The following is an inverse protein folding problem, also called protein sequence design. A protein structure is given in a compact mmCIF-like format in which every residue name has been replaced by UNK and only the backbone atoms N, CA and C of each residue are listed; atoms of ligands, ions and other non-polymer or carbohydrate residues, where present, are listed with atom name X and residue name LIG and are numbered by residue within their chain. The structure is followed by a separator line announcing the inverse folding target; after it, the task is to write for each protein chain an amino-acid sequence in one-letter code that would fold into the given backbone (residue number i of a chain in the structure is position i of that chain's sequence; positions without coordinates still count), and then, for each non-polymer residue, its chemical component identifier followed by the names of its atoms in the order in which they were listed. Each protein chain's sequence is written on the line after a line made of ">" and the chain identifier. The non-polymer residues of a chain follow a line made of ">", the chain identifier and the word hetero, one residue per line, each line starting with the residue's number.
data_IF_154582181090
#
_entry.id   IF_154582181090
#
_cell.length_a   1.000
_cell.length_b   1.000
_cell.length_c   1.000
_cell.angle_alpha   90.00
_cell.angle_beta   90.00
_cell.angle_gamma   90.00
#
_symmetry.space_group_name_H-M   'P 1'
#
loop_
_entity.id
_entity.type
_entity.pdbx_description
1 polymer ?
#
# COMPACT_ATOMS: atom_id res chain seq x y z
N UNK A 1 25.76 -12.02 -8.45
CA UNK A 1 25.18 -10.75 -7.88
C UNK A 1 25.08 -9.89 -8.77
N UNK A 2 23.95 -9.02 -8.87
CA UNK A 2 23.86 -7.36 -9.65
C UNK A 2 25.12 -6.81 -9.27
N UNK A 3 25.52 -6.15 -10.31
CA UNK A 3 26.67 -5.42 -10.08
C UNK A 3 26.06 -4.14 -9.41
N UNK A 4 26.25 -3.45 -8.29
CA UNK A 4 26.27 -2.45 -8.06
C UNK A 4 27.11 -0.93 -8.33
N UNK A 5 26.99 -0.06 -9.52
CA UNK A 5 27.51 0.46 -9.60
C UNK A 5 26.59 1.99 -9.11
N UNK A 6 27.39 2.58 -8.33
CA UNK A 6 26.98 3.61 -8.06
C UNK A 6 27.27 5.07 -9.31
N UNK A 7 26.61 5.80 -9.46
CA UNK A 7 26.85 6.83 -10.24
C UNK A 7 27.84 7.90 -10.47
N UNK A 8 28.09 8.06 -9.07
CA UNK A 8 29.06 9.09 -9.30
C UNK A 8 30.64 8.32 -8.39
N UNK A 9 31.47 9.54 -9.10
CA UNK A 9 33.09 8.40 -8.30
C UNK A 9 33.30 9.20 -6.89
N UNK A 10 34.54 8.90 -6.33
CA UNK A 10 34.87 9.35 -5.27
C UNK A 10 35.24 10.45 -5.23
N UNK A 11 35.59 11.73 -6.45
CA UNK A 11 36.12 12.89 -6.39
C UNK A 11 34.94 13.61 -6.45
N UNK A 12 33.75 12.85 -6.75
CA UNK A 12 32.08 13.89 -6.80
C UNK A 12 31.21 13.57 -5.61
N UNK A 13 31.71 12.33 -4.76
CA UNK A 13 31.54 12.18 -3.67
C UNK A 13 32.16 13.38 -2.61
N UNK A 14 33.29 13.48 -2.63
CA UNK A 14 34.43 14.29 -1.64
C UNK A 14 33.54 15.74 -1.55
N UNK A 15 33.27 15.99 -2.99
CA UNK A 15 32.96 17.71 -4.34
C UNK A 15 31.56 17.64 -2.99
N UNK A 16 30.69 16.81 -2.71
CA UNK A 16 29.26 16.97 -2.17
C UNK A 16 29.52 17.33 -0.58
N UNK A 17 30.80 16.41 -0.41
CA UNK A 17 31.13 16.63 1.35
C UNK A 17 31.58 17.53 1.61
N UNK A 18 31.78 18.67 0.84
CA UNK A 18 32.63 19.16 1.25
C UNK A 18 31.33 20.33 0.96
N UNK A 19 30.44 20.69 0.06
CA UNK A 19 29.21 21.86 -0.11
C UNK A 19 28.09 21.29 1.14
N UNK A 20 27.54 19.73 1.42
CA UNK A 20 26.69 19.89 2.42
C UNK A 20 26.94 19.33 3.46
N UNK A 21 27.06 19.40 4.84
CA UNK A 21 27.45 18.54 6.21
C UNK A 21 26.81 17.37 5.96
N UNK A 22 28.14 16.53 6.53
CA UNK A 22 27.59 15.35 6.67
C UNK A 22 27.33 14.87 8.11
N UNK A 23 26.51 14.18 7.65
CA UNK A 23 25.86 12.91 7.32
C UNK A 23 24.51 13.32 6.48
N UNK A 24 24.26 12.77 4.59
CA UNK A 24 23.84 12.94 4.88
C UNK A 24 22.96 11.89 3.70
N UNK A 25 21.81 11.19 3.39
CA UNK A 25 21.27 10.53 2.64
C UNK A 25 21.17 10.96 1.02
N UNK A 26 21.87 10.11 0.12
CA UNK A 26 21.71 10.48 -1.62
C UNK A 26 20.95 9.33 -2.45
N UNK A 27 20.14 10.18 -2.82
CA UNK A 27 19.06 9.09 -3.82
C UNK A 27 19.28 9.38 -5.32
N UNK A 28 19.33 8.15 -6.16
CA UNK A 28 19.59 8.31 -7.29
C UNK A 28 18.45 8.41 -8.23
N UNK A 29 17.28 9.49 -8.35
CA UNK A 29 16.33 9.77 -9.11
C UNK A 29 16.03 8.72 -10.02
N UNK A 30 17.53 8.71 -11.26
CA UNK A 30 17.25 7.99 -12.36
C UNK A 30 17.25 6.60 -12.14
N UNK A 31 17.86 6.28 -11.11
CA UNK A 31 17.63 4.52 -10.92
C UNK A 31 16.21 4.36 -10.47
N UNK A 32 15.87 5.60 -9.53
CA UNK A 32 14.36 5.19 -9.16
C UNK A 32 13.51 4.97 -10.36
N UNK A 33 13.26 5.58 -11.07
CA UNK A 33 12.64 5.80 -12.66
C UNK A 33 13.11 4.50 -13.05
N UNK A 34 13.98 4.02 -13.24
CA UNK A 34 14.26 3.11 -14.30
C UNK A 34 14.32 1.77 -12.99
N UNK A 35 14.23 1.49 -12.19
CA UNK A 35 13.60 0.27 -11.18
C UNK A 35 11.64 0.82 -11.73
N UNK A 36 10.96 1.62 -11.37
CA UNK A 36 9.72 1.65 -11.26
C UNK A 36 9.24 0.83 -12.63
N UNK A 37 9.89 1.76 -14.20
CA UNK A 37 9.56 0.91 -15.23
C UNK A 37 9.64 -0.53 -15.23
N UNK A 38 10.81 -0.58 -15.19
CA UNK A 38 11.04 -2.56 -14.64
C UNK A 38 10.19 -3.27 -14.23
N UNK A 39 9.48 -2.14 -13.31
CA UNK A 39 8.55 -3.16 -12.40
C UNK A 39 7.58 -3.08 -12.95
N UNK A 40 6.99 -2.17 -14.00
CA UNK A 40 5.67 -2.21 -14.61
C UNK A 40 6.04 -2.87 -15.82
N UNK A 41 6.81 -3.38 -16.22
CA UNK A 41 7.31 -4.12 -17.39
C UNK A 41 7.24 -5.62 -17.05
N UNK A 42 7.13 -5.90 -15.81
CA UNK A 42 7.28 -7.43 -15.53
C UNK A 42 5.96 -7.94 -15.28
N UNK A 43 5.08 -6.80 -15.06
CA UNK A 43 3.84 -6.74 -14.97
C UNK A 43 2.74 -6.82 -16.10
N UNK A 44 3.33 -6.49 -16.99
CA UNK A 44 2.73 -5.84 -18.24
C UNK A 44 1.17 -6.63 -18.70
N UNK A 45 1.58 -8.35 -18.75
CA UNK A 45 0.64 -9.15 -18.58
C UNK A 45 -0.46 -8.66 -18.21
N UNK A 46 -0.83 -8.25 -17.06
CA UNK A 46 -1.91 -7.74 -15.97
C UNK A 46 -2.33 -6.22 -16.24
N UNK A 47 -3.61 -5.86 -17.33
CA UNK A 47 -3.97 -4.79 -17.64
C UNK A 47 -4.23 -3.58 -16.28
N UNK A 48 -4.52 -4.33 -15.21
CA UNK A 48 -5.22 -3.54 -14.19
C UNK A 48 -4.40 -3.74 -12.93
N UNK A 49 -3.33 -3.85 -13.24
CA UNK A 49 -2.19 -3.86 -11.97
C UNK A 49 -1.99 -2.75 -11.66
N UNK A 50 -1.50 -2.81 -10.25
CA UNK A 50 -1.29 -0.99 -9.82
C UNK A 50 -0.39 -1.73 -8.70
N UNK A 51 1.01 -1.10 -8.70
CA UNK A 51 1.82 -0.87 -7.87
C UNK A 51 1.76 0.36 -6.31
N UNK A 52 1.58 -0.20 -4.92
CA UNK A 52 1.30 0.30 -4.43
C UNK A 52 3.18 0.60 -3.23
N UNK A 53 3.41 1.75 -3.03
CA UNK A 53 4.66 1.96 -2.21
C UNK A 53 4.15 1.84 -0.88
N UNK A 54 4.97 1.13 0.38
CA UNK A 54 5.22 1.00 1.53
C UNK A 54 6.09 2.33 1.92
N UNK A 55 4.74 3.38 2.46
CA UNK A 55 5.36 4.96 2.81
C UNK A 55 6.36 4.97 4.05
N UNK A 56 5.90 3.66 5.02
CA UNK A 56 6.70 3.55 5.96
C UNK A 56 8.42 2.96 6.00
N UNK A 57 8.98 2.86 4.33
CA UNK A 57 10.02 2.44 3.89
C UNK A 57 10.98 3.47 3.76
N UNK A 58 10.40 4.51 3.05
CA UNK A 58 11.18 5.80 3.08
C UNK A 58 9.93 6.98 3.09
N UNK A 59 9.50 7.65 4.03
CA UNK A 59 8.37 8.51 4.40
C UNK A 59 9.09 9.95 3.57
N UNK A 60 9.67 10.15 2.42
CA UNK A 60 9.92 11.48 1.87
C UNK A 60 9.51 11.85 0.89
N UNK A 61 8.41 12.58 0.82
CA UNK A 61 7.62 13.25 -0.04
C UNK A 61 7.81 13.68 -1.26
N UNK A 62 9.67 14.05 -1.69
CA UNK A 62 10.28 13.72 -2.87
C UNK A 62 10.27 12.58 -3.81
N UNK A 63 10.65 11.72 -2.86
CA UNK A 63 10.69 10.07 -3.55
C UNK A 63 9.18 9.83 -3.88
N UNK A 64 8.37 10.18 -3.21
CA UNK A 64 7.17 9.62 -3.10
C UNK A 64 6.29 10.38 -4.22
N UNK A 65 6.53 11.71 -4.63
CA UNK A 65 5.96 12.19 -6.02
C UNK A 65 6.94 11.89 -7.02
N UNK A 66 8.23 11.23 -6.85
CA UNK A 66 8.46 10.88 -8.22
C UNK A 66 8.21 9.17 -8.44
N UNK A 67 8.01 8.45 -7.63
CA UNK A 67 6.89 7.21 -7.71
C UNK A 67 5.72 7.64 -7.88
N UNK A 68 5.34 8.41 -7.85
CA UNK A 68 3.51 8.64 -8.13
C UNK A 68 3.46 9.40 -9.51
N UNK A 69 4.68 10.01 -9.76
CA UNK A 69 4.80 10.43 -11.55
C UNK A 69 4.93 9.12 -12.51
N UNK A 70 5.78 8.14 -11.45
CA UNK A 70 5.87 6.38 -12.61
C UNK A 70 4.69 6.04 -12.23
N UNK A 71 3.67 5.99 -12.01
CA UNK A 71 1.97 5.83 -11.42
C UNK A 71 2.28 5.04 -10.28
N UNK A 72 3.07 4.86 -9.44
CA UNK A 72 2.96 4.24 -8.30
C UNK A 72 2.18 4.74 -7.17
N UNK A 73 1.18 4.21 -6.64
CA UNK A 73 0.64 4.67 -5.16
C UNK A 73 1.22 4.47 -4.52
N UNK A 74 0.67 4.72 -3.02
CA UNK A 74 0.69 4.74 -1.90
C UNK A 74 0.08 3.60 -1.10
N UNK A 75 0.97 2.73 0.13
CA UNK A 75 0.29 1.85 0.86
C UNK A 75 1.04 2.93 1.94
N UNK A 76 -0.38 3.45 3.15
CA UNK A 76 -0.13 3.63 3.99
C UNK A 76 -0.50 2.92 5.62
N UNK A 77 0.21 3.33 6.68
CA UNK A 77 -0.31 2.41 7.48
C UNK A 77 -0.64 3.30 8.70
N UNK A 78 -0.32 4.33 8.94
CA UNK A 78 -0.74 5.69 9.78
C UNK A 78 -1.36 6.83 9.15
N UNK A 79 -1.78 7.72 9.65
CA UNK A 79 -2.26 9.54 9.73
C UNK A 79 -1.40 10.10 8.97
N UNK A 80 0.04 10.36 9.91
CA UNK A 80 1.12 10.91 8.98
C UNK A 80 1.53 10.36 7.88
N UNK A 81 1.39 9.08 7.13
CA UNK A 81 1.36 8.64 6.09
C UNK A 81 0.28 8.74 4.93
N UNK A 82 -0.54 9.06 5.54
CA UNK A 82 -1.84 9.44 4.73
C UNK A 82 -1.79 11.14 4.33
N UNK A 83 -1.42 11.68 5.02
CA UNK A 83 -1.04 13.01 5.01
C UNK A 83 0.32 13.33 3.95
N UNK A 84 1.34 12.52 4.49
CA UNK A 84 2.69 12.30 3.10
C UNK A 84 2.00 12.07 1.52
N UNK A 85 1.74 11.16 1.24
CA UNK A 85 0.59 10.98 0.50
C UNK A 85 0.03 12.26 -0.39
N UNK A 86 -1.28 12.54 0.81
CA UNK A 86 -1.68 14.09 0.01
C UNK A 86 -0.66 14.45 -0.51
N UNK A 87 0.16 14.86 0.52
CA UNK A 87 1.23 16.09 -0.24
C UNK A 87 1.40 16.11 -1.12
N UNK A 88 2.21 14.60 -1.51
CA UNK A 88 2.93 14.01 -2.91
C UNK A 88 1.83 14.12 -4.05
N UNK A 89 0.35 14.35 -3.65
CA UNK A 89 -0.35 14.76 -4.73
C UNK A 89 -1.65 12.53 -5.01
N UNK A 90 -1.43 12.05 -3.86
CA UNK A 90 -1.63 10.59 -4.24
C UNK A 90 -3.21 10.91 -3.00
N UNK A 91 -4.22 10.20 -4.25
CA UNK A 91 -5.83 10.32 -3.52
C UNK A 91 -6.18 9.23 -3.83
N UNK A 92 -8.05 8.84 -3.93
CA UNK A 92 -8.13 8.18 -4.43
C UNK A 92 -7.69 6.71 -4.27
N UNK A 93 -8.08 5.51 -5.41
CA UNK A 93 -7.67 4.26 -5.54
C UNK A 93 -6.57 4.30 -5.76
N UNK A 94 -5.65 5.50 -5.80
CA UNK A 94 -4.37 5.60 -5.61
C UNK A 94 -3.26 5.35 -4.18
N UNK A 95 -3.95 5.28 -3.02
CA UNK A 95 -3.63 5.26 -1.79
C UNK A 95 -4.38 4.47 -1.12
N UNK A 96 -3.70 3.27 -0.66
CA UNK A 96 -4.23 2.31 0.02
C UNK A 96 -4.23 2.57 1.73
N UNK A 97 -4.87 2.09 2.31
CA UNK A 97 -4.79 2.31 3.94
C UNK A 97 -4.72 1.28 4.36
N UNK A 98 -3.67 0.80 4.94
CA UNK A 98 -3.46 -0.65 5.83
C UNK A 98 -2.62 -0.58 7.38
N UNK A 99 -3.79 -0.53 8.38
CA UNK A 99 -3.79 -0.53 9.54
C UNK A 99 -4.81 -1.06 10.32
N UNK A 100 -4.03 -1.99 11.40
CA UNK A 100 -4.10 -2.53 12.06
C UNK A 100 -4.56 -2.71 13.66
N UNK A 101 -4.66 -1.18 14.35
CA UNK A 101 -4.61 -1.02 15.25
C UNK A 101 -5.70 0.95 14.69
N UNK A 102 -6.39 0.67 14.49
CA UNK A 102 -6.41 1.73 13.08
C UNK A 102 -7.85 2.95 14.38
N UNK A 103 -7.58 3.89 15.27
CA UNK A 103 -8.84 4.82 15.37
C UNK A 103 -9.17 5.66 14.73
N UNK A 104 -10.69 5.84 15.22
CA UNK A 104 -11.83 6.31 14.09
C UNK A 104 -11.40 7.86 13.10
N UNK A 105 -10.29 8.06 13.89
CA UNK A 105 -10.25 9.78 12.93
C UNK A 105 -9.55 9.21 11.56
N UNK A 106 -8.67 7.88 11.95
CA UNK A 106 -7.66 8.03 10.76
C UNK A 106 -8.64 7.16 9.02
N UNK A 107 -10.09 6.13 9.76
CA UNK A 107 -10.54 6.07 8.86
C UNK A 107 -11.38 6.83 8.32
N UNK A 108 -11.94 7.93 9.21
CA UNK A 108 -12.78 9.21 8.52
C UNK A 108 -11.57 9.97 7.72
N UNK A 109 -9.96 9.83 7.92
CA UNK A 109 -9.36 10.58 6.80
C UNK A 109 -9.20 10.10 5.64
N UNK A 110 -8.56 8.73 5.95
CA UNK A 110 -8.63 7.98 4.83
C UNK A 110 -10.05 7.95 3.60
N UNK A 111 -11.18 7.62 4.43
CA UNK A 111 -12.37 7.88 3.79
C UNK A 111 -12.35 9.10 3.18
N UNK A 112 -12.50 10.07 3.49
CA UNK A 112 -11.81 11.77 2.76
C UNK A 112 -10.94 11.64 1.99
N UNK A 113 -10.09 11.28 1.46
CA UNK A 113 -9.22 11.05 0.82
C UNK A 113 -9.40 9.75 -0.49
N UNK A 114 -10.68 8.87 0.05
CA UNK A 114 -11.17 8.06 -0.68
C UNK A 114 -10.37 6.98 -1.32
N UNK A 115 -9.60 7.02 -0.13
CA UNK A 115 -8.61 5.65 0.08
C UNK A 115 -8.94 4.43 -0.04
N UNK A 116 -8.39 3.23 -0.61
CA UNK A 116 -8.78 2.11 -0.05
C UNK A 116 -8.54 0.98 1.29
N UNK A 117 -9.71 1.35 1.67
CA UNK A 117 -9.06 0.88 3.39
C UNK A 117 -9.32 -0.52 3.02
N UNK A 118 -7.80 -1.52 3.92
CA UNK A 118 -7.18 -2.64 3.77
C UNK A 118 -7.47 -3.06 4.89
N UNK A 119 -8.72 -3.57 5.38
CA UNK A 119 -9.13 -4.40 6.64
C UNK A 119 -7.96 -5.88 7.30
N UNK A 120 -7.70 -5.94 8.16
CA UNK A 120 -6.73 -7.64 8.25
C UNK A 120 -7.42 -7.94 9.90
N UNK A 121 -8.42 -7.46 9.89
CA UNK A 121 -9.67 -8.36 11.17
C UNK A 121 -10.57 -7.91 10.52
N UNK A 122 -11.65 -8.87 10.09
CA UNK A 122 -13.02 -9.27 10.61
C UNK A 122 -14.19 -8.26 11.26
N UNK A 123 -13.37 -8.39 12.57
CA UNK A 123 -14.51 -7.13 13.76
C UNK A 123 -13.94 -5.68 13.29
N UNK A 124 -13.21 -5.39 12.47
CA UNK A 124 -13.21 -3.78 12.26
C UNK A 124 -14.39 -3.67 11.18
N UNK A 125 -14.85 -4.54 10.70
CA UNK A 125 -16.29 -3.83 9.76
C UNK A 125 -17.06 -2.79 10.53
N UNK A 126 -17.41 -3.93 11.44
CA UNK A 126 -18.65 -2.85 12.10
C UNK A 126 -18.31 -1.62 12.75
N UNK A 127 -16.87 -1.37 13.39
CA UNK A 127 -16.39 -0.04 13.53
C UNK A 127 -15.99 0.92 12.53
N UNK A 128 -15.49 0.33 11.32
CA UNK A 128 -15.54 1.18 10.34
C UNK A 128 -16.78 1.67 9.80
N UNK A 129 -18.14 0.85 9.94
CA UNK A 129 -19.27 1.31 9.42
C UNK A 129 -19.87 2.45 10.53
N UNK A 130 -19.59 1.84 12.15
CA UNK A 130 -19.97 2.81 12.66
C UNK A 130 -18.98 4.74 12.81
N UNK A 131 -18.29 3.92 12.29
CA UNK A 131 -16.97 5.55 12.74
C UNK A 131 -17.30 6.15 10.89
N UNK A 132 -17.77 5.46 10.28
CA UNK A 132 -18.22 6.42 8.56
C UNK A 132 -19.91 6.35 8.44
N UNK A 133 -20.26 5.86 9.62
CA UNK A 133 -21.95 5.83 9.03
C UNK A 133 -22.60 5.10 8.14
N UNK A 134 -21.66 4.45 7.38
CA UNK A 134 -21.61 3.64 6.11
C UNK A 134 -20.64 3.26 5.72
N UNK A 135 -20.06 1.79 5.54
CA UNK A 135 -19.17 0.94 4.58
C UNK A 135 -19.11 1.37 3.61
N UNK A 136 -17.63 1.82 2.72
CA UNK A 136 -17.08 2.48 1.52
C UNK A 136 -17.45 1.39 0.48
N UNK A 137 -17.53 2.17 -1.16
CA UNK A 137 -18.29 1.31 -2.03
C UNK A 137 -17.05 0.06 -2.23
N UNK A 138 -16.16 0.63 -1.83
CA UNK A 138 -14.61 -0.30 -2.44
C UNK A 138 -14.34 -0.63 -0.83
N UNK A 139 -13.56 -1.60 -0.39
CA UNK A 139 -12.88 -2.37 0.84
C UNK A 139 -12.13 -3.22 0.41
N UNK A 140 -10.88 -3.26 0.59
CA UNK A 140 -10.01 -4.45 0.56
C UNK A 140 -9.69 -5.15 1.65
N UNK A 141 -8.77 -6.31 1.99
CA UNK A 141 -8.88 -7.57 3.13
C UNK A 141 -7.49 -7.99 2.69
N UNK A 142 -7.03 -7.94 3.98
CA UNK A 142 -5.83 -8.56 4.03
C UNK A 142 -6.41 -10.24 4.49
N UNK A 143 -5.46 -11.18 3.35
CA UNK A 143 -5.88 -12.66 3.74
C UNK A 143 -4.48 -12.96 4.14
N UNK A 144 -4.44 -14.19 4.92
CA UNK A 144 -3.48 -14.99 5.12
C UNK A 144 -4.12 -16.13 4.75
N UNK A 145 -3.04 -16.76 3.87
CA UNK A 145 -3.31 -18.27 3.25
C UNK A 145 -2.62 -19.05 3.97
N UNK A 146 -2.66 -19.18 5.28
CA UNK A 146 -2.92 -20.37 6.50
C UNK A 146 -1.02 -20.32 6.85
N UNK A 147 -1.09 -21.83 7.33
CA UNK A 147 0.47 -22.35 8.09
C UNK A 147 1.53 -22.86 6.88
N UNK A 148 1.07 -22.45 5.54
CA UNK A 148 2.34 -22.58 4.67
C UNK A 148 3.41 -21.56 4.51
N UNK A 149 3.49 -20.90 5.69
CA UNK A 149 4.50 -19.90 5.61
C UNK A 149 4.97 -19.39 6.91
N UNK A 150 5.70 -19.89 7.72
CA UNK A 150 6.25 -19.54 8.97
C UNK A 150 7.01 -18.09 8.77
N UNK A 151 6.48 -17.40 10.00
CA UNK A 151 7.27 -16.14 9.92
C UNK A 151 9.00 -15.71 10.01
N UNK A 152 9.59 -14.96 9.86
CA UNK A 152 10.74 -15.20 10.39
C UNK A 152 11.34 -14.26 11.59
N UNK A 153 12.33 -14.24 12.07
CA UNK A 153 13.00 -13.19 13.27
C UNK A 153 12.94 -11.63 12.79
N UNK A 154 12.85 -11.17 11.85
CA UNK A 154 13.12 -10.21 11.33
C UNK A 154 11.58 -9.63 11.37
N UNK A 155 10.55 -10.27 10.81
CA UNK A 155 8.97 -10.14 10.19
C UNK A 155 7.93 -10.45 11.39
N UNK A 156 8.31 -11.14 12.63
CA UNK A 156 7.41 -11.60 13.12
C UNK A 156 6.54 -12.85 13.01
N UNK A 157 6.17 -13.55 14.12
CA UNK A 157 5.20 -15.24 13.97
C UNK A 157 4.11 -14.64 12.94
N UNK A 158 3.49 -15.00 11.84
CA UNK A 158 2.28 -14.43 11.03
C UNK A 158 1.28 -15.47 11.83
N UNK A 159 0.51 -14.07 11.85
CA UNK A 159 -1.14 -14.97 12.22
C UNK A 159 -2.03 -13.59 12.18
N UNK A 160 -1.50 -12.47 11.11
CA UNK A 160 -2.46 -10.75 11.03
C UNK A 160 -3.25 -11.28 9.61
N UNK A 161 -4.10 -10.91 9.52
CA UNK A 161 -5.33 -11.52 8.11
C UNK A 161 -6.47 -12.42 8.59
N UNK A 162 -7.18 -12.37 7.84
CA UNK A 162 -8.25 -12.93 7.69
C UNK A 162 -8.16 -14.44 7.00
N UNK A 163 -8.53 -15.89 8.39
CA UNK A 163 -7.48 -17.01 7.54
C UNK A 163 -8.67 -17.82 7.12
N UNK A 164 -8.03 -18.81 6.84
CA UNK A 164 -8.21 -20.14 5.68
C UNK A 164 -9.97 -20.42 6.41
N UNK A 165 -10.15 -20.73 7.55
CA UNK A 165 -11.29 -20.92 8.02
C UNK A 165 -12.40 -20.10 8.26
N UNK A 166 -12.16 -18.79 8.36
CA UNK A 166 -13.43 -18.00 7.61
C UNK A 166 -13.35 -18.08 6.43
N UNK A 167 -13.88 -18.83 5.10
CA UNK A 167 -13.95 -18.76 3.86
C UNK A 167 -13.96 -17.02 3.60
N UNK A 168 -13.21 -16.43 2.36
CA UNK A 168 -13.16 -15.74 1.87
C UNK A 168 -15.45 -15.42 1.58
N UNK A 169 -15.38 -16.44 1.11
CA UNK A 169 -17.06 -16.41 0.76
C UNK A 169 -18.57 -16.04 1.82
N UNK A 170 -17.78 -16.10 2.91
CA UNK A 170 -18.72 -15.10 4.20
C UNK A 170 -18.63 -13.66 4.21
N UNK A 171 -17.59 -13.59 4.48
CA UNK A 171 -16.99 -12.40 4.15
C UNK A 171 -17.62 -11.33 3.01
N UNK A 172 -17.25 -11.96 1.86
CA UNK A 172 -17.65 -11.52 0.62
C UNK A 172 -19.47 -11.33 0.88
N UNK A 173 -20.48 -12.13 0.98
CA UNK A 173 -21.10 -12.49 1.38
C UNK A 173 -21.68 -11.35 2.04
N UNK A 174 -21.18 -10.90 3.47
CA UNK A 174 -21.55 -9.77 4.47
C UNK A 174 -21.55 -8.69 4.33
N UNK A 175 -20.22 -8.39 3.01
CA UNK A 175 -20.19 -6.94 2.74
C UNK A 175 -20.76 -6.40 1.53
N UNK A 176 -21.24 -8.35 0.86
CA UNK A 176 -22.09 -7.67 -0.44
C UNK A 176 -23.65 -7.55 -0.15
N UNK A 177 -23.80 -7.72 1.31
CA UNK A 177 -25.26 -7.51 2.06
C UNK A 177 -25.45 -6.36 2.43
N UNK A 178 -23.99 -5.20 3.24
CA UNK A 178 -23.88 -4.25 3.23
C UNK A 178 -23.72 -3.16 2.44
N UNK A 179 -23.59 -3.73 0.74
CA UNK A 179 -23.85 -2.95 -0.51
C UNK A 179 -22.29 -2.49 -1.11
N UNK A 180 -21.28 -3.36 -0.53
CA UNK A 180 -19.47 -3.14 -1.38
C UNK A 180 -19.64 -3.96 -2.25
N UNK A 181 -20.16 -3.72 -3.29
CA UNK A 181 -19.96 -4.60 -4.67
C UNK A 181 -18.45 -4.15 -5.20
N UNK A 182 -17.48 -3.73 -4.70
CA UNK A 182 -16.47 -3.66 -5.01
C UNK A 182 -15.37 -3.92 -4.17
N UNK A 183 -14.34 -5.26 -4.67
CA UNK A 183 -13.72 -5.97 -3.54
C UNK A 183 -12.55 -6.34 -3.91
N UNK A 184 -11.74 -5.94 -3.20
CA UNK A 184 -10.06 -6.36 -3.26
C UNK A 184 -9.18 -7.43 -2.36
N UNK A 185 -8.63 -8.21 -2.88
CA UNK A 185 -8.00 -9.12 -1.93
C UNK A 185 -6.45 -8.94 -2.17
N UNK A 186 -5.94 -8.16 -1.01
CA UNK A 186 -4.57 -8.18 -1.02
C UNK A 186 -3.27 -9.60 -0.60
N UNK A 187 -3.11 -10.25 -0.87
CA UNK A 187 -2.28 -10.85 -1.03
C UNK A 187 -0.62 -10.30 -0.82
N UNK A 188 -0.52 -9.74 0.50
CA UNK A 188 0.43 -8.75 0.70
C UNK A 188 1.24 -7.73 -0.47
N UNK A 189 1.45 -6.34 -0.26
CA UNK A 189 1.42 -5.16 -1.35
C UNK A 189 0.86 -5.37 -3.01
N UNK A 190 0.41 -6.82 -2.54
CA UNK A 190 -0.17 -7.07 -4.38
C UNK A 190 -2.07 -7.23 -4.12
N UNK A 191 -2.01 -6.21 -5.29
CA UNK A 191 -3.81 -6.35 -5.42
C UNK A 191 -4.28 -6.75 -6.49
N UNK A 192 -4.83 -7.46 -6.31
CA UNK A 192 -5.76 -8.37 -7.54
C UNK A 192 -7.23 -7.96 -7.60
N UNK A 193 -7.89 -6.73 -8.32
CA UNK A 193 -8.80 -6.58 -8.26
C UNK A 193 -9.92 -7.36 -9.04
N UNK A 194 -11.00 -8.12 -9.07
CA UNK A 194 -12.23 -8.66 -9.75
C UNK A 194 -13.33 -7.69 -9.78
N UNK A 195 -14.06 -7.33 -10.63
CA UNK A 195 -15.56 -6.81 -10.48
C UNK A 195 -16.68 -8.17 -10.60
N UNK A 196 -17.79 -7.84 -9.31
CA UNK A 196 -18.22 -8.89 -9.41
C UNK A 196 -19.66 -8.19 -9.87
N UNK A 197 -19.84 -8.41 -11.24
CA UNK A 197 -21.07 -7.64 -11.82
C UNK A 197 -22.30 -7.91 -10.92
N UNK A 198 -23.28 -6.59 -10.70
CA UNK A 198 -24.74 -7.08 -10.28
C UNK A 198 -25.06 -8.17 -11.47
N UNK A 199 -25.64 -9.11 -10.74
CA UNK A 199 -26.94 -9.98 -11.16
C UNK A 199 -28.23 -9.10 -11.38
N UNK A 200 -28.32 -9.51 -12.84
CA UNK A 200 -29.92 -9.27 -13.05
C UNK A 200 -30.65 -10.44 -12.83
#
# INVERSE_FOLDING_TARGET
>A
MSEKTFPLTKAELEALSAQYPTPFYLYDEKAIRDHAKRFFAAFSRFPNFREYFAVKACPNPFIMKILADEGIGADCSSLPELILAQKAGLTGEKVMFTSNETPESEYIYANLMQAIINLDDITHIEFLEQALGALPELISFRYNPGPLRDGNALIGKQGIGVGLDHLPLHFLQRTLDLGVYRQRLQLRHFDCSGNLAKGV
#
